data_IF_409896114133
#
_entry.id   IF_409896114133
#
_cell.length_a   1.000
_cell.length_b   1.000
_cell.length_c   1.000
_cell.angle_alpha   90.00
_cell.angle_beta   90.00
_cell.angle_gamma   90.00
#
_symmetry.space_group_name_H-M   'P 1'
#
loop_
_entity.id
_entity.type
_entity.pdbx_description
1 polymer ?
#
# COMPACT_ATOMS: atom_id res chain seq x y z
N UNK A 1 -0.31 -14.80 2.34
CA UNK A 1 0.23 -14.15 1.14
C UNK A 1 -0.80 -12.98 0.72
N UNK A 2 -1.74 -13.46 0.76
CA UNK A 2 -3.30 -12.20 0.48
C UNK A 2 -3.16 -11.46 2.03
N UNK A 3 -3.62 -11.93 3.17
CA UNK A 3 -3.32 -11.18 4.17
C UNK A 3 -2.18 -10.16 4.67
N UNK A 4 -1.09 -10.83 4.14
CA UNK A 4 0.25 -10.45 4.22
C UNK A 4 0.41 -8.72 3.48
N UNK A 5 0.01 -8.83 2.11
CA UNK A 5 -0.41 -8.06 1.28
C UNK A 5 -1.60 -6.56 1.57
N UNK A 6 -2.01 -7.32 2.47
CA UNK A 6 -3.63 -6.23 3.01
C UNK A 6 -3.03 -5.87 3.90
N UNK A 7 -1.88 -6.23 5.16
CA UNK A 7 -1.41 -5.93 6.19
C UNK A 7 -0.81 -4.73 5.71
N UNK A 8 0.39 -4.85 4.46
CA UNK A 8 1.33 -4.05 3.76
C UNK A 8 0.44 -2.75 3.61
N UNK A 9 -0.48 -2.97 3.02
CA UNK A 9 -1.64 -1.61 2.06
C UNK A 9 -1.93 -1.16 3.15
N UNK A 10 -2.34 -1.55 4.79
CA UNK A 10 -2.90 -0.61 5.95
C UNK A 10 -1.59 -0.02 6.10
N UNK A 11 -0.59 -0.51 6.12
CA UNK A 11 0.54 0.30 7.03
C UNK A 11 0.76 1.72 5.70
N UNK A 12 0.63 0.94 4.65
CA UNK A 12 0.82 2.26 3.35
C UNK A 12 0.04 3.00 3.69
N UNK A 13 -1.25 3.11 3.98
CA UNK A 13 -2.44 3.74 4.53
C UNK A 13 -2.32 4.91 5.59
N UNK A 14 -1.77 4.37 6.74
CA UNK A 14 -1.61 4.50 7.65
C UNK A 14 -0.19 5.89 7.62
N UNK A 15 0.57 5.50 6.66
CA UNK A 15 1.64 6.39 6.61
C UNK A 15 1.33 7.29 6.08
N UNK A 16 0.82 7.36 4.55
CA UNK A 16 -0.19 8.32 4.15
C UNK A 16 -0.72 9.34 4.72
N UNK A 17 -1.90 8.46 5.72
CA UNK A 17 -2.65 9.82 6.77
C UNK A 17 -1.77 10.82 7.68
N UNK A 18 -0.96 9.92 8.20
CA UNK A 18 0.56 10.86 8.91
C UNK A 18 1.00 12.27 7.82
N UNK A 19 1.12 11.75 6.25
CA UNK A 19 1.55 12.82 5.76
C UNK A 19 0.63 14.09 5.33
N UNK A 20 -0.84 13.54 4.77
CA UNK A 20 -1.86 14.19 4.41
C UNK A 20 -2.43 14.90 5.78
N UNK A 21 -2.17 14.61 6.86
CA UNK A 21 -3.00 15.36 8.04
C UNK A 21 -2.83 16.77 8.07
N UNK A 22 -2.19 17.13 7.56
CA UNK A 22 -1.58 19.02 7.90
C UNK A 22 -1.95 19.67 6.41
N UNK A 23 -2.38 18.87 5.31
CA UNK A 23 -2.77 19.12 4.23
C UNK A 23 -1.65 20.24 3.34
N UNK A 24 -0.36 20.12 3.74
CA UNK A 24 0.95 20.66 3.00
C UNK A 24 1.02 20.23 2.15
N UNK A 25 1.24 20.83 0.86
CA UNK A 25 1.52 20.51 -0.59
C UNK A 25 2.64 19.72 -0.74
N UNK A 26 3.75 19.46 -0.25
CA UNK A 26 4.81 18.70 -0.91
C UNK A 26 4.74 17.62 0.18
N UNK A 27 4.05 17.54 1.21
CA UNK A 27 3.70 16.33 1.91
C UNK A 27 2.87 15.44 1.36
N UNK A 28 1.37 16.45 1.00
CA UNK A 28 0.64 15.55 0.20
C UNK A 28 0.79 15.28 -1.08
N UNK A 29 1.87 15.74 -1.85
CA UNK A 29 2.44 15.32 -3.59
C UNK A 29 3.58 13.94 -3.05
N UNK A 30 4.20 14.19 -1.76
CA UNK A 30 5.00 13.02 -1.70
C UNK A 30 4.22 11.50 -0.91
N UNK A 31 2.97 11.91 0.00
CA UNK A 31 2.00 10.85 -0.20
C UNK A 31 1.44 10.11 -1.78
N UNK A 32 1.00 11.05 -2.62
CA UNK A 32 0.74 10.78 -4.02
C UNK A 32 1.68 10.05 -4.96
N UNK A 33 2.85 10.37 -4.56
CA UNK A 33 3.96 9.63 -5.35
C UNK A 33 4.02 8.05 -4.87
N UNK A 34 3.92 8.11 -3.09
CA UNK A 34 4.27 7.11 -2.52
C UNK A 34 3.10 5.86 -2.39
N UNK A 35 1.72 6.49 -2.99
CA UNK A 35 0.59 5.50 -3.14
C UNK A 35 0.56 4.43 -4.55
N UNK A 36 2.01 4.04 -5.08
CA UNK A 36 1.84 3.20 -6.10
C UNK A 36 2.05 1.99 -5.24
N UNK A 37 3.04 2.00 -4.47
CA UNK A 37 3.21 0.75 -3.25
C UNK A 37 2.19 0.08 -2.73
N UNK A 38 0.95 1.38 -2.04
CA UNK A 38 -0.43 0.47 -1.78
C UNK A 38 -0.91 -0.67 -2.75
N UNK A 39 -1.16 -0.08 -4.07
CA UNK A 39 -1.33 -0.70 -5.28
C UNK A 39 -0.49 -2.00 -5.70
N UNK A 40 0.67 -2.05 -5.14
CA UNK A 40 1.75 -2.83 -5.65
C UNK A 40 1.44 -4.11 -4.50
N UNK A 41 1.60 -3.72 -3.56
CA UNK A 41 1.56 -4.78 -2.23
C UNK A 41 0.48 -5.88 -2.14
N UNK A 42 -0.93 -5.05 -2.50
CA UNK A 42 -1.82 -5.33 -2.85
C UNK A 42 -1.76 -6.53 -3.89
N UNK A 43 -1.65 -6.20 -5.18
CA UNK A 43 -0.82 -6.80 -6.28
C UNK A 43 -0.34 -8.09 -6.09
N UNK A 44 1.31 -7.98 -5.67
CA UNK A 44 1.92 -8.74 -4.97
C UNK A 44 1.31 -9.97 -4.35
N UNK A 45 0.59 -9.47 -3.13
CA UNK A 45 -0.38 -10.23 -1.88
C UNK A 45 -0.93 -10.96 -2.75
N UNK A 46 -1.94 -10.44 -3.64
CA UNK A 46 -2.54 -11.38 -4.43
C UNK A 46 -2.17 -12.00 -5.27
N UNK A 47 -1.39 -11.86 -6.12
CA UNK A 47 -0.29 -12.89 -7.17
C UNK A 47 0.01 -13.90 -6.56
N UNK A 48 0.99 -13.20 -5.74
CA UNK A 48 1.85 -14.67 -4.60
C UNK A 48 0.61 -15.36 -4.16
N UNK A 49 -0.27 -15.56 -3.59
CA UNK A 49 -1.32 -15.77 -2.49
C UNK A 49 -1.94 -16.88 -4.17
N UNK A 50 -2.11 -16.63 -5.39
CA UNK A 50 -2.93 -17.56 -6.15
C UNK A 50 -1.97 -18.25 -6.75
N UNK A 51 -0.60 -17.79 -7.12
CA UNK A 51 0.63 -18.88 -7.46
C UNK A 51 1.24 -19.85 -6.17
N UNK A 52 0.77 -19.44 -5.03
CA UNK A 52 1.31 -20.75 -3.80
C UNK A 52 -0.28 -21.71 -3.59
N UNK A 53 -1.42 -20.99 -3.54
CA UNK A 53 -2.59 -21.41 -3.60
C UNK A 53 -3.42 -22.29 -4.50
N UNK A 54 -2.73 -22.05 -5.91
CA UNK A 54 -3.49 -22.87 -7.11
C UNK A 54 -2.19 -23.74 -7.77
N UNK A 55 -0.94 -24.04 -6.57
CA UNK A 55 -0.26 -25.41 -6.63
C UNK A 55 -0.96 -26.42 -5.67
#
# INVERSE_FOLDING_TARGET
LYWLGWAAAVGCAIYHYTLIQHRERMACFAAFRHNNWLGGVLFVGIAAHYLVAGS
#
